data_IF_613473405125
#
_entry.id   IF_613473405125
#
_cell.length_a   1.000
_cell.length_b   1.000
_cell.length_c   1.000
_cell.angle_alpha   90.00
_cell.angle_beta   90.00
_cell.angle_gamma   90.00
#
_symmetry.space_group_name_H-M   'P 1'
#
loop_
_entity.id
_entity.type
_entity.pdbx_description
1 polymer ?
#
# COMPACT_ATOMS: atom_id res chain seq x y z
N UNK A 1 -11.95 -35.06 -17.06
CA UNK A 1 -10.97 -33.80 -17.16
C UNK A 1 -11.26 -32.45 -17.00
N UNK A 2 -12.24 -31.95 -15.59
CA UNK A 2 -12.28 -30.94 -15.50
C UNK A 2 -11.39 -29.60 -16.21
N UNK A 3 -10.71 -29.09 -16.57
CA UNK A 3 -9.73 -27.86 -17.00
C UNK A 3 -10.43 -26.86 -16.26
N UNK A 4 -9.57 -26.28 -15.01
CA UNK A 4 -9.98 -25.39 -14.28
C UNK A 4 -9.40 -24.77 -15.01
N UNK A 5 -10.00 -23.50 -15.93
CA UNK A 5 -9.51 -22.43 -16.70
C UNK A 5 -8.89 -21.38 -15.37
N UNK A 6 -7.73 -21.13 -15.42
CA UNK A 6 -6.85 -20.65 -14.33
C UNK A 6 -6.87 -19.10 -15.23
N UNK A 7 -8.14 -18.29 -14.49
CA UNK A 7 -8.25 -17.18 -14.82
C UNK A 7 -6.94 -16.03 -14.83
N UNK A 8 -6.95 -15.33 -15.78
CA UNK A 8 -5.78 -14.04 -15.75
C UNK A 8 -6.32 -13.59 -14.58
N UNK A 9 -5.36 -12.70 -13.89
CA UNK A 9 -5.45 -11.55 -13.34
C UNK A 9 -5.54 -10.77 -14.00
N UNK A 10 -5.54 -10.18 -15.26
CA UNK A 10 -6.00 -8.95 -15.84
C UNK A 10 -7.89 -8.94 -16.30
N UNK A 11 -7.68 -10.56 -17.10
CA UNK A 11 -9.33 -10.60 -17.23
C UNK A 11 -10.25 -10.69 -16.12
N UNK A 12 -9.55 -11.19 -14.73
CA UNK A 12 -10.53 -10.60 -13.57
C UNK A 12 -10.49 -9.27 -13.27
N UNK A 13 -9.79 -8.18 -13.39
CA UNK A 13 -9.60 -6.99 -13.78
C UNK A 13 -10.20 -5.87 -14.77
N UNK A 14 -10.58 -6.45 -15.40
CA UNK A 14 -10.78 -5.79 -16.46
C UNK A 14 -12.47 -6.03 -16.03
N UNK A 15 -13.34 -6.92 -15.87
CA UNK A 15 -15.00 -7.15 -15.35
C UNK A 15 -15.01 -6.31 -13.85
N UNK A 16 -13.60 -6.20 -12.90
CA UNK A 16 -14.18 -6.20 -11.82
C UNK A 16 -12.67 -5.38 -11.39
N UNK A 17 -12.32 -4.23 -11.56
CA UNK A 17 -11.19 -3.21 -11.29
C UNK A 17 -11.05 -3.11 -9.76
N UNK A 18 -11.99 -3.28 -8.98
CA UNK A 18 -11.99 -2.96 -7.40
C UNK A 18 -11.38 -4.34 -7.11
N UNK A 19 -11.28 -5.54 -7.93
CA UNK A 19 -10.94 -6.96 -7.03
C UNK A 19 -9.71 -6.50 -6.34
N UNK A 20 -9.25 -7.01 -5.02
CA UNK A 20 -7.96 -7.02 -4.30
C UNK A 20 -6.96 -7.38 -4.96
N UNK A 21 -7.14 -8.58 -6.41
CA UNK A 21 -6.10 -8.97 -6.75
C UNK A 21 -5.52 -7.55 -7.25
N UNK A 22 -5.69 -6.66 -7.77
CA UNK A 22 -5.00 -5.58 -8.30
C UNK A 22 -3.86 -4.87 -7.48
N UNK A 23 -4.07 -5.18 -6.13
CA UNK A 23 -2.75 -4.69 -5.53
C UNK A 23 -1.69 -5.68 -5.42
N UNK A 24 -1.82 -6.82 -5.70
CA UNK A 24 -0.43 -8.04 -6.42
C UNK A 24 -0.23 -7.93 -7.87
N UNK A 25 -0.61 -7.39 -8.17
CA UNK A 25 -0.53 -6.50 -9.63
C UNK A 25 0.38 -5.73 -10.08
N UNK A 26 -0.28 -4.35 -8.65
CA UNK A 26 0.46 -3.33 -9.10
C UNK A 26 1.82 -3.84 -8.49
N UNK A 27 2.32 -4.64 -6.93
CA UNK A 27 3.15 -4.74 -6.72
C UNK A 27 3.98 -5.56 -7.76
N UNK A 28 3.18 -6.57 -8.46
CA UNK A 28 4.27 -7.36 -9.25
C UNK A 28 4.77 -6.17 -9.81
N UNK A 29 4.26 -5.08 -10.86
CA UNK A 29 4.56 -4.11 -11.63
C UNK A 29 5.56 -3.14 -10.99
N UNK A 30 5.54 -2.69 -9.81
CA UNK A 30 6.52 -2.31 -8.79
C UNK A 30 7.84 -2.92 -8.74
N UNK A 31 8.04 -4.51 -8.02
CA UNK A 31 8.87 -4.88 -8.28
C UNK A 31 9.81 -5.14 -9.72
N UNK A 32 9.06 -5.34 -10.68
CA UNK A 32 9.52 -5.12 -12.18
C UNK A 32 10.22 -3.38 -12.34
N UNK A 33 9.93 -2.22 -11.49
CA UNK A 33 10.34 -1.10 -11.99
C UNK A 33 9.37 -0.67 -13.14
N UNK A 34 8.34 -1.19 -13.29
CA UNK A 34 7.53 -0.58 -14.01
C UNK A 34 6.31 0.22 -13.11
N UNK A 35 7.28 1.69 -12.55
CA UNK A 35 6.07 2.21 -11.41
C UNK A 35 5.00 3.02 -12.07
N UNK A 36 4.88 3.31 -12.87
CA UNK A 36 4.00 4.34 -13.93
C UNK A 36 2.44 3.51 -14.01
N UNK A 37 2.81 1.87 -14.26
CA UNK A 37 1.57 0.84 -14.66
C UNK A 37 1.47 0.72 -13.31
N UNK A 38 2.50 0.26 -12.18
CA UNK A 38 1.92 0.63 -10.75
C UNK A 38 0.76 1.76 -10.04
N UNK A 39 1.70 2.46 -10.25
CA UNK A 39 0.58 3.74 -10.41
C UNK A 39 -0.85 3.50 -10.91
N UNK A 40 -0.82 3.53 -11.68
CA UNK A 40 -2.31 3.25 -12.65
C UNK A 40 -2.97 2.40 -11.86
N UNK A 41 -2.41 1.42 -11.97
CA UNK A 41 -3.26 -0.05 -11.75
C UNK A 41 -3.95 0.04 -9.92
N UNK A 42 -3.22 0.73 -9.25
CA UNK A 42 -3.41 1.43 -7.83
C UNK A 42 -4.52 2.40 -7.85
N UNK A 43 -4.25 3.64 -8.14
CA UNK A 43 -5.55 4.58 -8.79
C UNK A 43 -6.63 4.09 -9.46
N UNK A 44 -6.46 3.15 -10.36
CA UNK A 44 -7.63 2.39 -10.82
C UNK A 44 -8.42 1.69 -9.82
N UNK A 45 -7.90 0.52 -9.62
CA UNK A 45 -8.38 -0.21 -8.03
C UNK A 45 -8.68 0.56 -7.02
N UNK A 46 -7.90 1.39 -6.30
CA UNK A 46 -8.77 2.37 -5.39
C UNK A 46 -9.79 3.49 -5.46
N UNK A 47 -9.84 3.83 -7.22
CA UNK A 47 -11.14 4.40 -7.48
C UNK A 47 -12.40 3.53 -7.30
N UNK A 48 -12.63 2.37 -7.66
CA UNK A 48 -13.21 1.11 -7.57
C UNK A 48 -13.79 0.58 -6.13
N UNK A 49 -12.45 0.92 -5.52
CA UNK A 49 -12.68 -0.07 -3.92
C UNK A 49 -11.52 0.87 -2.88
N UNK A 50 -12.35 2.01 -2.50
CA UNK A 50 -11.26 3.21 -1.77
C UNK A 50 -11.23 2.12 -0.51
N UNK A 51 -11.53 1.26 0.24
CA UNK A 51 -11.51 0.65 1.84
C UNK A 51 -10.04 -0.84 1.49
N UNK A 52 -9.38 -0.80 -0.09
CA UNK A 52 -8.35 -2.10 -0.30
C UNK A 52 -7.42 -1.35 0.72
N UNK A 53 -7.01 -1.60 1.96
CA UNK A 53 -5.82 -1.40 2.78
C UNK A 53 -4.51 -1.87 1.98
N UNK A 54 -4.41 -3.14 1.19
CA UNK A 54 -3.26 -3.87 0.78
C UNK A 54 -2.93 -3.07 -0.65
N UNK A 55 -4.38 -2.05 -1.41
CA UNK A 55 -3.80 -1.87 -2.56
C UNK A 55 -3.59 0.18 -2.43
N UNK A 56 -3.69 0.30 -1.01
CA UNK A 56 -3.15 1.54 -0.39
C UNK A 56 -2.05 1.51 0.00
N UNK A 57 -1.20 0.12 0.52
CA UNK A 57 -0.33 0.04 0.72
C UNK A 57 0.86 -0.16 -0.60
N UNK A 58 0.33 -0.84 -1.31
CA UNK A 58 1.31 -0.51 -2.65
C UNK A 58 1.44 0.81 -2.97
N UNK A 59 0.40 1.82 -3.13
CA UNK A 59 0.43 2.81 -3.79
C UNK A 59 0.99 3.79 -3.09
N UNK A 60 1.05 3.57 -1.23
CA UNK A 60 2.56 4.14 -0.92
C UNK A 60 3.92 4.09 -1.10
N UNK A 61 3.89 2.69 -1.38
CA UNK A 61 5.09 2.06 -1.78
C UNK A 61 5.98 2.60 -3.19
N UNK A 62 4.76 2.47 -4.11
CA UNK A 62 5.05 2.84 -5.46
C UNK A 62 5.41 4.82 -5.54
N UNK A 63 4.38 5.56 -4.63
CA UNK A 63 4.76 6.98 -4.31
C UNK A 63 5.64 7.33 -3.87
N UNK A 64 6.34 6.42 -2.39
CA UNK A 64 7.31 6.70 -2.38
C UNK A 64 9.20 6.54 -3.50
N UNK A 65 8.48 5.64 -3.99
CA UNK A 65 9.88 4.88 -5.07
C UNK A 65 9.94 6.38 -6.38
N UNK A 66 8.56 6.84 -6.50
CA UNK A 66 8.61 8.15 -7.61
C UNK A 66 8.97 9.52 -6.81
N UNK A 67 9.24 9.63 -6.04
CA UNK A 67 9.92 10.59 -4.79
C UNK A 67 8.29 11.77 -4.98
N UNK A 68 7.04 10.81 -4.92
CA UNK A 68 5.69 11.80 -4.62
C UNK A 68 5.89 11.42 -2.79
N UNK A 69 6.60 12.48 -2.40
CA UNK A 69 6.63 11.89 -0.89
C UNK A 69 5.20 12.29 -0.13
N UNK A 70 4.60 13.73 -0.37
CA UNK A 70 3.41 13.95 0.16
C UNK A 70 1.94 13.10 0.46
N UNK A 71 2.10 12.50 -0.66
CA UNK A 71 1.38 11.48 -0.98
C UNK A 71 1.51 10.05 -0.53
N UNK A 72 2.97 9.59 -0.53
CA UNK A 72 2.81 8.27 0.00
C UNK A 72 2.83 8.49 1.86
N UNK A 73 2.97 9.93 2.27
CA UNK A 73 2.62 9.92 3.34
C UNK A 73 1.30 9.84 3.90
N UNK A 74 0.42 10.68 3.01
CA UNK A 74 -1.06 10.24 3.43
C UNK A 74 -1.13 9.37 3.18
N UNK A 75 -1.40 8.19 2.03
CA UNK A 75 -1.43 6.91 2.32
C UNK A 75 -1.23 5.90 3.30
N UNK A 76 -0.32 6.23 3.99
CA UNK A 76 0.49 5.58 5.21
C UNK A 76 -0.33 5.92 6.26
N UNK A 77 -0.62 7.63 6.02
CA UNK A 77 -1.60 8.13 7.82
C UNK A 77 -3.33 7.48 7.43
N UNK A 78 -3.31 7.38 6.53
CA UNK A 78 -5.07 6.55 6.52
C UNK A 78 -4.69 5.10 6.83
N UNK A 79 -3.71 4.35 6.48
CA UNK A 79 -3.55 2.68 6.92
C UNK A 79 -3.56 3.25 8.23
N UNK A 80 -2.44 3.93 9.45
CA UNK A 80 -2.27 4.17 10.35
C UNK A 80 -3.39 4.47 11.00
N UNK A 81 -4.37 5.11 10.78
CA UNK A 81 -6.01 5.24 11.38
C UNK A 81 -7.07 4.08 11.05
N UNK A 82 -6.77 3.24 10.54
CA UNK A 82 -7.49 1.81 9.98
C UNK A 82 -7.17 0.48 10.92
N UNK A 83 -5.55 0.78 11.08
CA UNK A 83 -4.83 -0.08 12.33
C UNK A 83 -3.77 0.44 12.85
N UNK A 84 -4.27 1.60 14.15
CA UNK A 84 -3.30 2.22 15.09
C UNK A 84 -1.87 1.55 15.51
N UNK A 85 -2.71 -0.48 15.23
CA UNK A 85 -1.51 -1.00 16.50
C UNK A 85 -0.60 -1.53 15.43
N UNK A 86 -0.76 -1.31 14.43
CA UNK A 86 0.24 -2.34 13.33
C UNK A 86 1.40 -1.55 13.39
N UNK A 87 2.97 -2.44 14.02
CA UNK A 87 3.84 -1.64 13.70
C UNK A 87 4.71 -1.47 12.54
N UNK A 88 4.05 -2.48 10.91
CA UNK A 88 4.62 -2.34 10.16
C UNK A 88 3.98 -1.57 9.40
N UNK A 89 2.87 -0.76 9.71
CA UNK A 89 2.46 0.88 8.91
C UNK A 89 3.59 1.76 10.08
N UNK A 90 3.87 1.92 11.43
CA UNK A 90 4.47 2.46 11.81
C UNK A 90 6.32 2.47 11.11
N UNK A 91 6.59 1.44 11.07
CA UNK A 91 7.87 1.45 10.41
C UNK A 91 7.59 1.99 8.77
N UNK A 92 7.35 1.72 8.04
CA UNK A 92 6.46 2.29 6.79
C UNK A 92 6.58 4.00 6.62
N UNK A 93 6.09 4.40 8.46
CA UNK A 93 5.83 5.67 8.43
C UNK A 93 7.33 6.67 8.51
N UNK A 94 7.79 5.84 9.52
CA UNK A 94 9.24 6.12 10.33
C UNK A 94 10.22 6.57 8.45
N UNK A 95 9.70 5.32 7.91
CA UNK A 95 11.24 5.39 6.24
C UNK A 95 10.88 6.40 5.18
N UNK A 96 9.30 6.88 5.36
CA UNK A 96 9.00 7.51 4.10
C UNK A 96 9.16 9.31 5.03
N UNK A 97 8.73 9.34 6.15
CA UNK A 97 8.84 10.67 6.72
C UNK A 97 9.11 10.42 8.07
N UNK A 98 10.04 10.35 8.51
CA UNK A 98 10.40 10.40 10.34
C UNK A 98 10.39 11.25 10.97
N UNK A 99 10.31 12.94 10.37
CA UNK A 99 9.87 13.96 11.27
C UNK A 99 8.64 14.10 11.30
N UNK A 100 7.54 12.96 10.73
CA UNK A 100 6.08 12.66 11.15
C UNK A 100 5.99 12.09 12.01
N UNK A 101 6.74 10.57 11.78
CA UNK A 101 6.77 9.70 12.33
C UNK A 101 6.59 9.51 14.41
N UNK A 102 7.89 10.69 14.46
CA UNK A 102 8.31 10.85 15.92
C UNK A 102 6.94 11.62 16.49
N UNK A 103 5.67 11.84 15.99
CA UNK A 103 4.60 12.47 17.35
C UNK A 103 4.07 11.67 18.12
N UNK A 104 4.86 12.01 19.01
CA UNK A 104 4.16 12.14 20.36
C UNK A 104 2.66 12.39 20.84
N UNK A 105 2.00 11.74 20.57
CA UNK A 105 0.62 12.16 21.31
C UNK A 105 -0.47 12.48 20.50
N UNK A 106 -0.86 11.63 19.49
CA UNK A 106 -2.30 11.78 18.53
C UNK A 106 -3.46 10.91 19.59
N UNK A 107 -3.43 11.12 20.77
CA UNK A 107 -4.25 10.61 21.20
C UNK A 107 -5.54 11.92 21.56
N UNK A 108 -6.53 11.71 20.80
CA UNK A 108 -7.93 12.18 20.25
C UNK A 108 -8.01 13.22 19.26
N UNK A 109 -9.06 11.66 18.28
CA UNK A 109 -10.20 12.65 17.95
C UNK A 109 -10.76 11.47 17.12
N UNK A 110 -11.42 10.93 18.04
CA UNK A 110 -12.23 9.43 17.40
C UNK A 110 -13.77 10.85 17.73
N UNK A 111 -14.41 11.00 16.07
CA UNK A 111 -15.85 10.75 16.08
C UNK A 111 -16.52 10.38 14.79
N UNK A 112 -16.89 9.67 14.40
CA UNK A 112 -18.24 9.37 14.04
C UNK A 112 -17.86 8.65 11.88
N UNK A 113 -17.65 7.33 12.00
CA UNK A 113 -18.82 6.06 11.72
C UNK A 113 -19.75 6.38 9.85
N UNK A 114 -19.65 5.34 9.83
CA UNK A 114 -19.76 3.35 10.30
C UNK A 114 -19.36 2.55 9.23
N UNK A 115 -19.03 1.84 10.07
CA UNK A 115 -18.17 0.48 9.43
C UNK A 115 -19.24 0.06 8.05
N UNK A 116 -18.73 -0.39 6.97
CA UNK A 116 -18.82 -1.39 6.30
C UNK A 116 -18.11 -2.57 6.46
N UNK A 117 -18.72 -3.74 6.54
CA UNK A 117 -18.39 -4.77 7.17
C UNK A 117 -17.02 -5.34 6.02
N UNK A 118 -15.72 -5.47 6.09
CA UNK A 118 -14.91 -6.12 5.57
C UNK A 118 -14.53 -6.97 6.15
N UNK A 119 -14.43 -8.17 6.79
CA UNK A 119 -14.10 -9.46 7.48
C UNK A 119 -12.77 -9.54 6.38
N UNK A 120 -11.98 -9.25 6.20
CA UNK A 120 -10.28 -9.38 5.64
C UNK A 120 -9.38 -8.97 7.72
N UNK A 121 -9.17 -10.30 7.90
CA UNK A 121 -8.15 -10.43 9.09
C UNK A 121 -7.01 -9.97 7.63
N UNK A 122 -6.23 -9.24 7.64
CA UNK A 122 -5.03 -8.65 6.91
C UNK A 122 -4.38 -9.30 8.21
N UNK A 123 -3.42 -10.78 7.96
CA UNK A 123 -2.66 -10.42 9.64
C UNK A 123 -1.54 -10.04 8.82
N UNK A 124 -0.91 -9.94 10.27
CA UNK A 124 0.35 -8.54 9.81
C UNK A 124 1.17 -9.82 9.44
N UNK A 125 1.20 -10.65 8.29
CA UNK A 125 2.00 -11.76 7.34
C UNK A 125 2.20 -10.21 5.96
N UNK A 126 0.98 -9.60 5.32
CA UNK A 126 1.06 -9.05 4.16
C UNK A 126 2.08 -7.98 4.48
N UNK A 127 2.12 -7.54 5.33
CA UNK A 127 3.19 -6.11 5.19
C UNK A 127 4.13 -6.52 5.62
N UNK A 128 5.28 -7.16 4.37
CA UNK A 128 6.03 -7.83 4.36
C UNK A 128 7.25 -6.27 4.12
N UNK A 129 7.92 -6.17 5.42
CA UNK A 129 8.98 -5.08 5.59
C UNK A 129 10.08 -5.46 4.46
N UNK A 130 10.14 -6.55 3.96
CA UNK A 130 11.56 -6.61 3.75
C UNK A 130 12.38 -5.87 2.63
N UNK A 131 10.89 -4.90 2.36
CA UNK A 131 11.22 -4.05 1.13
C UNK A 131 11.93 -2.69 1.52
N UNK A 132 11.82 -2.20 3.15
CA UNK A 132 12.22 -1.44 4.23
C UNK A 132 13.72 -1.29 4.07
N UNK A 133 14.33 -2.40 4.52
CA UNK A 133 15.90 -2.56 4.12
C UNK A 133 16.41 -2.66 2.54
N UNK A 134 15.69 -2.12 1.60
CA UNK A 134 16.87 -1.99 0.25
C UNK A 134 16.27 -0.40 0.30
N UNK A 135 15.85 0.35 1.06
CA UNK A 135 15.53 1.85 0.67
C UNK A 135 16.83 2.33 1.44
N UNK A 136 17.78 1.75 2.43
CA UNK A 136 19.13 2.74 3.21
C UNK A 136 19.81 2.34 1.94
N UNK A 137 20.26 0.80 1.03
CA UNK A 137 21.12 1.23 0.31
C UNK A 137 21.20 2.16 -1.22
N UNK A 138 20.09 2.59 -1.29
CA UNK A 138 19.91 3.91 -2.59
C UNK A 138 20.32 5.02 -2.35
N UNK A 139 20.31 5.57 -0.67
CA UNK A 139 20.55 6.92 -0.49
C UNK A 139 22.12 6.83 0.02
N UNK A 140 23.05 5.37 0.43
CA UNK A 140 24.52 5.22 0.24
C UNK A 140 25.40 5.13 -0.93
N UNK A 141 24.19 5.28 -2.56
CA UNK A 141 25.35 5.09 -3.36
C UNK A 141 25.24 6.15 -4.18
N UNK A 142 24.85 7.72 -4.07
CA UNK A 142 25.39 8.76 -4.78
C UNK A 142 26.84 9.04 -4.46
N UNK A 143 27.75 9.50 -5.12
CA UNK A 143 29.35 9.97 -4.38
C UNK A 143 28.78 11.42 -4.63
N UNK A 144 29.62 11.85 -3.81
CA UNK A 144 29.88 13.47 -3.81
C UNK A 144 30.00 14.56 -4.73
#
# INVERSE_FOLDING_TARGET
>A
MTGVVEESIGAVLERDPGNPLFARQAEELRKAGALNEALLSCLKGLSHNPACHEGRLVLARVLFQLDFIPFAVREVQELRKAFPQSRSVEKLLMAIAPDIAVQPGAEKEAEQAPAGESDGTLAEADFDIEDLELIEKEKKGLPE
#
